data_IF_669838616980
#
_entry.id   IF_669838616980
#
_cell.length_a   1.000
_cell.length_b   1.000
_cell.length_c   1.000
_cell.angle_alpha   90.00
_cell.angle_beta   90.00
_cell.angle_gamma   90.00
#
_symmetry.space_group_name_H-M   'P 1'
#
loop_
_entity.id
_entity.type
_entity.pdbx_description
1 polymer ?
#
# COMPACT_ATOMS: atom_id res chain seq x y z
N UNK A 1 -10.09 -10.44 5.37
CA UNK A 1 -9.58 -9.62 5.81
C UNK A 1 -8.34 -9.75 6.96
N UNK A 2 -9.39 -9.88 8.39
CA UNK A 2 -8.40 -10.31 9.62
C UNK A 2 -7.61 -11.53 9.21
N UNK A 3 -8.13 -12.78 9.18
CA UNK A 3 -7.61 -13.73 8.62
C UNK A 3 -6.54 -13.72 7.62
N UNK A 4 -6.35 -13.50 6.64
CA UNK A 4 -5.08 -12.93 5.72
C UNK A 4 -3.77 -12.47 6.38
N UNK A 5 -4.55 -11.39 7.00
CA UNK A 5 -2.91 -10.45 7.80
C UNK A 5 -2.58 -11.00 8.95
N UNK A 6 -3.28 -11.96 9.71
CA UNK A 6 -2.78 -12.92 10.99
C UNK A 6 -2.09 -14.11 10.00
N UNK A 7 -2.29 -14.24 8.76
CA UNK A 7 -1.13 -15.46 8.26
C UNK A 7 0.01 -14.85 7.29
N UNK A 8 0.21 -13.60 7.66
CA UNK A 8 1.71 -12.88 7.13
C UNK A 8 2.74 -12.99 8.13
N UNK A 9 2.51 -13.24 9.28
CA UNK A 9 3.51 -13.31 10.49
C UNK A 9 4.41 -11.68 10.61
N UNK A 10 3.61 -10.99 9.62
CA UNK A 10 5.07 -9.52 9.30
C UNK A 10 4.52 -8.34 9.81
N UNK A 11 2.81 -8.63 9.86
CA UNK A 11 1.94 -7.27 9.75
C UNK A 11 0.88 -7.05 11.59
N UNK A 12 0.57 -6.53 12.00
CA UNK A 12 0.05 -6.01 12.74
C UNK A 12 -1.54 -6.13 12.45
N UNK A 13 -2.05 -7.43 13.65
CA UNK A 13 -2.90 -7.83 13.22
C UNK A 13 -4.32 -6.75 14.01
N UNK A 14 -4.85 -6.24 13.31
CA UNK A 14 -6.06 -4.78 13.89
C UNK A 14 -7.13 -5.70 14.16
N UNK A 15 -7.91 -4.55 15.16
CA UNK A 15 -9.15 -5.39 15.00
C UNK A 15 -9.72 -5.57 14.28
N UNK A 16 -11.25 -6.55 14.28
CA UNK A 16 -12.24 -6.53 13.45
C UNK A 16 -12.89 -5.46 12.49
N UNK A 17 -13.19 -4.82 14.09
CA UNK A 17 -13.67 -3.00 13.29
C UNK A 17 -12.90 -2.00 12.39
N UNK A 18 -11.57 -2.21 12.47
CA UNK A 18 -10.63 -1.20 11.96
C UNK A 18 -10.56 -2.31 10.62
N UNK A 19 -10.83 -3.71 10.04
CA UNK A 19 -11.06 -3.98 8.96
C UNK A 19 -12.32 -3.48 7.82
N UNK A 20 -13.35 -3.98 9.33
CA UNK A 20 -14.80 -3.27 8.52
C UNK A 20 -14.95 -1.63 7.95
N UNK A 21 -14.42 -0.81 8.74
CA UNK A 21 -14.02 0.68 8.07
C UNK A 21 -13.10 0.24 6.94
N UNK A 22 -12.06 -0.23 6.94
CA UNK A 22 -11.08 -0.37 5.59
C UNK A 22 -12.22 -1.17 4.28
N UNK A 23 -13.28 -1.72 4.56
CA UNK A 23 -13.84 -2.11 3.86
C UNK A 23 -15.13 -1.20 3.32
N UNK A 24 -15.54 -0.71 4.18
CA UNK A 24 -16.67 0.54 4.09
C UNK A 24 -16.28 1.53 3.35
N UNK A 25 -15.96 2.47 4.61
CA UNK A 25 -15.54 3.78 4.41
C UNK A 25 -14.02 4.33 3.61
N UNK A 26 -13.64 3.12 3.78
CA UNK A 26 -12.23 3.45 2.91
C UNK A 26 -12.12 2.33 1.45
N UNK A 27 -13.58 2.02 0.83
CA UNK A 27 -13.40 1.34 0.25
C UNK A 27 -12.69 1.64 -1.19
N UNK A 28 -12.82 3.06 -1.35
CA UNK A 28 -12.34 3.42 -2.64
C UNK A 28 -10.70 3.21 -2.71
N UNK A 29 -10.32 3.73 -2.05
CA UNK A 29 -8.24 3.56 -1.59
C UNK A 29 -8.29 2.21 -1.15
N UNK A 30 -8.71 1.10 -0.90
CA UNK A 30 -8.57 -0.06 -0.63
C UNK A 30 -8.85 -1.18 -1.76
N UNK A 31 -7.96 -1.94 -1.69
CA UNK A 31 -8.26 -3.41 -2.93
C UNK A 31 -8.12 -4.67 -2.32
N UNK A 32 -8.66 -5.52 -2.44
CA UNK A 32 -8.78 -7.05 -2.76
C UNK A 32 -8.57 -8.15 -4.32
N UNK A 33 -8.07 -8.68 -3.55
CA UNK A 33 -7.85 -9.69 -4.57
C UNK A 33 -8.31 -11.37 -3.98
N UNK A 34 -9.74 -11.71 -4.88
CA UNK A 34 -10.64 -12.91 -5.49
C UNK A 34 -10.03 -13.79 -6.24
N UNK A 35 -9.85 -15.20 -5.79
CA UNK A 35 -9.51 -16.28 -6.82
C UNK A 35 -10.46 -17.83 -6.33
N UNK A 36 -11.46 -18.35 -6.89
CA UNK A 36 -11.75 -19.36 -6.53
C UNK A 36 -12.88 -19.11 -5.25
N UNK A 37 -13.09 -17.48 -5.39
CA UNK A 37 -14.00 -17.36 -3.85
C UNK A 37 -12.86 -17.09 -2.78
N UNK A 38 -12.26 -17.95 -2.80
CA UNK A 38 -11.25 -16.79 -1.76
C UNK A 38 -10.40 -15.67 -1.77
N UNK A 39 -10.31 -15.05 -0.53
CA UNK A 39 -9.41 -13.79 -0.41
C UNK A 39 -7.71 -14.32 -0.70
N UNK A 40 -7.39 -13.71 -1.49
CA UNK A 40 -5.92 -14.10 -1.93
C UNK A 40 -4.68 -13.14 -1.47
N UNK A 41 -5.55 -11.90 -1.81
CA UNK A 41 -4.52 -10.44 -1.37
C UNK A 41 -5.23 -9.16 -0.62
N UNK A 42 -4.93 -8.32 -0.30
CA UNK A 42 -5.58 -7.02 0.44
C UNK A 42 -4.36 -5.74 0.00
N UNK A 43 -5.09 -4.70 -0.35
CA UNK A 43 -4.06 -3.01 0.47
C UNK A 43 -5.25 -3.00 0.78
N UNK A 44 -4.88 -2.56 2.45
CA UNK A 44 -5.89 -1.42 2.83
C UNK A 44 -4.88 0.35 2.74
N UNK A 45 -5.77 1.19 2.65
CA UNK A 45 -5.12 2.86 2.45
C UNK A 45 -6.06 3.53 2.27
N UNK A 46 -5.74 5.01 2.93
CA UNK A 46 -6.52 5.92 2.87
C UNK A 46 -6.28 7.32 2.24
N UNK A 47 -6.38 8.45 1.80
CA UNK A 47 -6.00 9.88 1.71
C UNK A 47 -6.06 10.37 3.09
N UNK A 48 -4.89 10.85 3.88
CA UNK A 48 -4.31 11.65 4.84
C UNK A 48 -5.36 12.86 4.92
N UNK A 49 -6.59 13.38 5.73
CA UNK A 49 -7.44 14.34 5.55
C UNK A 49 -6.98 16.25 4.94
N UNK A 50 -5.51 16.10 5.39
CA UNK A 50 -4.67 17.38 5.31
C UNK A 50 -3.53 17.46 3.66
N UNK A 51 -3.93 16.06 2.99
CA UNK A 51 -3.00 15.70 1.76
C UNK A 51 -4.05 14.92 0.84
N UNK A 52 -4.75 15.33 0.69
CA UNK A 52 -5.76 14.38 -0.36
C UNK A 52 -4.94 14.41 -1.11
N UNK A 53 -3.94 14.50 -2.29
CA UNK A 53 -3.14 14.30 -3.12
C UNK A 53 -2.43 12.91 -2.58
N UNK A 54 -2.32 12.24 -1.67
CA UNK A 54 -1.79 11.38 -1.01
C UNK A 54 -2.60 9.92 -0.94
N UNK A 55 -2.02 8.87 -1.69
CA UNK A 55 -2.98 7.28 -1.44
C UNK A 55 -1.64 6.56 -0.06
N UNK A 56 -1.75 7.10 1.38
CA UNK A 56 -0.87 6.67 2.04
C UNK A 56 -1.94 4.95 2.23
N UNK A 57 -0.14 3.93 1.48
CA UNK A 57 -1.11 1.80 2.14
C UNK A 57 -0.37 1.91 3.63
N UNK A 58 -1.46 1.26 3.96
CA UNK A 58 -1.25 1.36 5.37
C UNK A 58 -1.10 -0.50 5.23
N UNK A 59 -1.89 -1.33 4.78
CA UNK A 59 -1.36 -2.81 4.96
C UNK A 59 -1.23 -3.43 3.68
N UNK A 60 -0.54 -3.87 3.46
CA UNK A 60 -0.29 -4.86 1.58
C UNK A 60 -0.28 -6.64 2.40
N UNK A 61 -1.30 -7.49 2.07
CA UNK A 61 -1.14 -8.75 2.43
C UNK A 61 -1.49 -9.24 1.30
N UNK A 62 -0.43 -11.23 1.18
CA UNK A 62 -0.67 -11.46 0.11
C UNK A 62 -1.29 -12.91 0.46
N UNK A 63 -1.48 -14.15 0.26
CA UNK A 63 -1.77 -15.47 0.72
C UNK A 63 -0.44 -16.11 0.63
N UNK A 64 0.22 -17.17 1.02
CA UNK A 64 1.46 -17.72 0.91
C UNK A 64 1.02 -18.55 -0.14
N UNK A 65 -0.10 -19.19 -1.03
CA UNK A 65 -0.35 -19.66 -2.14
C UNK A 65 0.12 -18.87 -3.39
N UNK A 66 -0.18 -17.15 -3.07
CA UNK A 66 0.31 -16.16 -4.13
C UNK A 66 0.98 -15.22 -3.77
N UNK A 67 2.17 -15.35 -3.31
CA UNK A 67 3.49 -15.08 -3.11
C UNK A 67 3.96 -15.41 -4.34
N UNK A 68 4.97 -14.31 -4.86
CA UNK A 68 5.99 -14.58 -5.89
C UNK A 68 5.27 -14.68 -7.23
N UNK A 69 3.89 -14.07 -7.04
CA UNK A 69 2.81 -14.28 -8.44
C UNK A 69 2.85 -12.65 -8.83
N UNK A 70 3.90 -11.60 -8.23
CA UNK A 70 3.59 -10.46 -9.03
C UNK A 70 2.18 -9.79 -8.29
N UNK A 71 1.09 -10.60 -7.55
CA UNK A 71 -0.46 -10.13 -6.99
C UNK A 71 -0.15 -8.51 -6.43
N UNK A 72 1.07 -8.59 -5.31
CA UNK A 72 0.90 -7.00 -4.27
C UNK A 72 0.79 -6.20 -5.49
N UNK A 73 1.96 -6.34 -6.55
CA UNK A 73 2.60 -5.17 -7.74
C UNK A 73 1.37 -4.87 -8.62
N UNK A 74 0.69 -5.87 -8.79
CA UNK A 74 -0.63 -5.93 -9.80
C UNK A 74 -2.12 -4.98 -8.70
N UNK A 75 -1.94 -5.27 -7.47
CA UNK A 75 -2.82 -4.64 -6.65
C UNK A 75 -2.52 -3.39 -6.66
N UNK A 76 -1.39 -3.09 -6.48
CA UNK A 76 -0.79 -1.46 -6.29
C UNK A 76 -0.80 -0.61 -7.63
N UNK A 77 -0.87 -1.48 -8.44
CA UNK A 77 -0.88 -0.48 -9.79
C UNK A 77 -2.34 -0.15 -10.10
N UNK A 78 -3.24 -1.46 -9.81
CA UNK A 78 -4.63 -1.13 -10.37
C UNK A 78 -5.38 -0.53 -8.96
N UNK A 79 -4.94 0.03 -7.85
CA UNK A 79 -5.42 0.64 -6.33
C UNK A 79 -5.25 2.51 -7.52
N UNK A 80 -3.46 2.65 -7.37
CA UNK A 80 -3.24 4.06 -7.45
C UNK A 80 -3.59 4.28 -9.05
N UNK A 81 -4.38 3.32 -10.31
CA UNK A 81 -4.40 3.81 -11.15
C UNK A 81 -5.98 4.54 -10.80
N UNK A 82 -7.21 3.82 -10.53
CA UNK A 82 -8.45 3.97 -10.11
C UNK A 82 -8.43 5.44 -8.82
N UNK A 83 -7.81 5.53 -7.77
CA UNK A 83 -7.33 6.78 -7.31
C UNK A 83 -7.04 7.77 -8.02
N UNK A 84 -6.83 7.55 -8.82
CA UNK A 84 -5.74 8.45 -9.96
C UNK A 84 -7.31 8.93 -10.50
N UNK A 85 -8.02 8.22 -11.31
CA UNK A 85 -9.11 8.18 -12.01
C UNK A 85 -9.98 8.67 -10.93
N UNK A 86 -10.49 8.75 -10.03
CA UNK A 86 -11.54 9.27 -8.92
C UNK A 86 -11.00 10.82 -8.84
N UNK A 87 -9.63 10.75 -8.62
CA UNK A 87 -9.37 12.57 -9.42
C UNK A 87 -9.25 13.29 -10.41
N UNK A 88 -9.78 12.73 -11.37
CA UNK A 88 -9.77 13.31 -12.48
C UNK A 88 -8.43 13.04 -13.17
N UNK A 89 -7.54 12.54 -13.23
CA UNK A 89 -6.29 12.17 -13.64
C UNK A 89 -5.02 13.19 -12.99
N UNK A 90 -5.63 13.57 -11.80
CA UNK A 90 -4.26 14.35 -10.82
C UNK A 90 -3.31 13.72 -10.52
N UNK A 91 -2.33 13.66 -10.59
CA UNK A 91 -0.99 13.38 -10.04
C UNK A 91 -1.34 12.22 -8.39
N UNK A 92 -0.75 11.59 -8.25
CA UNK A 92 -1.05 10.62 -7.03
C UNK A 92 0.31 10.65 -6.34
N UNK A 93 0.33 10.94 -5.35
CA UNK A 93 1.70 10.09 -4.06
C UNK A 93 1.70 9.25 -3.80
N UNK A 94 2.06 8.36 -3.64
CA UNK A 94 1.65 6.84 -2.80
C UNK A 94 3.06 7.25 -2.05
N UNK A 95 2.53 6.67 -0.34
CA UNK A 95 2.88 6.47 0.71
C UNK A 95 2.82 5.44 1.43
N UNK A 96 4.20 5.03 2.18
CA UNK A 96 3.76 4.12 3.59
C UNK A 96 5.20 4.08 4.39
N UNK A 97 4.38 3.63 6.17
CA UNK A 97 5.80 3.83 6.26
C UNK A 97 6.41 1.77 6.97
N UNK A 98 7.69 1.68 6.67
CA UNK A 98 8.21 0.51 5.90
C UNK A 98 9.57 -0.01 7.23
N UNK A 99 9.52 -1.00 8.27
CA UNK A 99 10.95 -1.06 8.41
C UNK A 99 11.91 -1.24 7.55
N UNK A 100 13.32 -1.15 8.13
CA UNK A 100 14.10 -1.13 7.21
C UNK A 100 14.40 -2.85 6.99
N UNK A 101 13.71 -3.79 8.27
CA UNK A 101 14.06 -5.13 7.95
C UNK A 101 13.10 -5.64 6.82
N UNK A 102 12.11 -4.90 6.90
CA UNK A 102 10.46 -5.54 5.73
C UNK A 102 10.98 -5.32 4.19
N UNK A 103 12.08 -6.41 4.00
CA UNK A 103 13.02 -5.89 2.19
C UNK A 103 11.33 -6.55 1.76
N UNK A 104 10.46 -7.45 2.02
CA UNK A 104 9.49 -7.70 0.84
C UNK A 104 8.59 -6.24 0.48
N UNK A 105 7.79 -5.84 1.70
CA UNK A 105 7.53 -4.30 1.33
C UNK A 105 8.12 -3.22 0.25
N UNK A 106 9.69 -2.89 0.55
CA UNK A 106 10.53 -2.37 0.45
C UNK A 106 11.20 -2.61 -1.24
N UNK A 107 10.82 -4.03 -1.58
CA UNK A 107 10.68 -4.53 -2.83
C UNK A 107 9.89 -3.92 -3.65
N UNK A 108 8.97 -3.86 -2.81
CA UNK A 108 7.74 -3.79 -3.55
C UNK A 108 7.47 -2.34 -4.45
N UNK A 109 7.66 -1.51 -2.79
CA UNK A 109 7.12 -0.43 -3.62
C UNK A 109 8.61 0.44 -4.44
N UNK A 110 9.94 -0.12 -4.18
CA UNK A 110 11.15 0.23 -4.97
C UNK A 110 10.83 -0.22 -6.44
N UNK A 111 10.36 -1.57 -6.52
CA UNK A 111 10.05 -2.00 -8.05
C UNK A 111 8.38 -1.38 -8.54
N UNK A 112 7.68 -0.77 -7.54
CA UNK A 112 6.68 0.29 -7.97
C UNK A 112 7.02 1.55 -8.66
N UNK A 113 8.12 2.24 -7.77
CA UNK A 113 8.62 3.25 -8.56
C UNK A 113 9.48 3.04 -9.60
N UNK A 114 10.06 2.27 -9.77
CA UNK A 114 10.60 2.36 -11.08
C UNK A 114 9.62 1.89 -12.35
N UNK A 115 8.15 0.98 -12.05
CA UNK A 115 7.80 0.94 -13.11
C UNK A 115 7.16 2.16 -13.60
N UNK A 116 7.17 2.80 -12.43
CA UNK A 116 5.83 4.30 -12.90
C UNK A 116 6.96 5.21 -13.06
N UNK A 117 8.72 5.00 -13.16
CA UNK A 117 9.35 5.95 -13.77
C UNK A 117 9.60 7.17 -13.02
N UNK A 118 9.05 7.12 -11.52
CA UNK A 118 9.13 8.49 -10.79
C UNK A 118 10.05 8.00 -9.11
N UNK A 119 10.63 9.43 -8.92
CA UNK A 119 11.36 9.32 -7.54
C UNK A 119 10.59 8.33 -6.76
N UNK A 120 11.55 7.55 -5.28
CA UNK A 120 10.99 7.30 -4.07
C UNK A 120 12.06 7.99 -3.58
N UNK A 121 11.69 8.63 -2.37
CA UNK A 121 12.43 9.00 -1.40
C UNK A 121 11.64 8.30 0.61
N UNK A 122 12.84 8.07 1.28
CA UNK A 122 12.66 7.94 2.52
C UNK A 122 12.77 9.10 3.47
N UNK A 123 12.05 9.25 4.29
CA UNK A 123 12.07 10.09 5.80
C UNK A 123 11.24 9.67 7.37
N UNK A 124 12.60 9.82 8.06
CA UNK A 124 11.87 9.62 9.27
C UNK A 124 10.08 10.05 9.39
N UNK A 125 9.78 9.06 10.38
CA UNK A 125 8.42 8.78 10.72
C UNK A 125 7.86 8.58 11.88
N UNK A 126 7.57 7.19 12.35
CA UNK A 126 7.31 6.80 13.37
C UNK A 126 9.22 5.99 13.82
N UNK A 127 9.54 6.57 15.12
CA UNK A 127 10.47 6.12 15.73
C UNK A 127 10.06 4.85 16.72
N UNK A 128 10.62 3.50 17.01
CA UNK A 128 10.33 2.61 17.51
C UNK A 128 9.46 3.26 19.14
N UNK A 129 10.46 4.42 19.70
CA UNK A 129 9.76 4.84 20.87
C UNK A 129 8.17 5.45 20.91
N UNK A 130 7.42 5.19 19.90
CA UNK A 130 6.31 5.87 19.44
C UNK A 130 5.21 4.85 19.23
N UNK A 131 5.65 3.38 18.85
CA UNK A 131 5.26 2.10 19.00
C UNK A 131 5.09 1.47 20.60
N UNK A 132 4.58 0.62 20.52
CA UNK A 132 4.34 -0.33 21.93
C UNK A 132 5.53 -0.63 22.49
N UNK A 133 6.08 -0.43 23.71
CA UNK A 133 7.30 -0.37 24.59
C UNK A 133 7.34 -2.04 24.59
N UNK A 134 5.98 -2.53 24.57
CA UNK A 134 6.05 -4.54 25.49
C UNK A 134 6.57 -4.95 23.94
N UNK A 135 6.66 -4.63 22.92
CA UNK A 135 7.50 -5.15 21.60
C UNK A 135 8.66 -4.91 21.25
N UNK A 136 9.05 -5.22 20.50
CA UNK A 136 10.67 -4.85 19.82
C UNK A 136 10.20 -4.44 18.39
N UNK A 137 9.75 -3.40 18.20
CA UNK A 137 9.56 -2.30 17.19
C UNK A 137 10.60 -1.78 16.76
N UNK A 138 10.69 -1.79 15.38
CA UNK A 138 11.85 -1.03 14.86
C UNK A 138 11.27 0.68 14.68
N UNK A 139 12.36 1.32 13.98
CA UNK A 139 11.87 2.82 13.13
C UNK A 139 10.99 2.15 11.95
N UNK A 140 9.98 3.02 11.80
CA UNK A 140 9.20 2.98 10.57
C UNK A 140 9.33 4.36 9.65
N UNK A 141 10.33 4.34 9.06
CA UNK A 141 10.22 5.26 8.13
C UNK A 141 9.24 5.64 6.79
N UNK A 142 8.87 7.08 6.33
CA UNK A 142 7.65 6.47 5.38
C UNK A 142 8.98 6.60 4.10
N UNK A 143 7.99 5.85 2.86
CA UNK A 143 8.87 5.59 1.90
C UNK A 143 7.70 6.44 1.29
N UNK A 144 8.44 7.88 0.02
CA UNK A 144 7.62 8.75 -0.79
C UNK A 144 7.42 8.32 -2.00
N UNK A 145 6.42 8.55 -2.83
CA UNK A 145 6.72 7.55 -4.38
C UNK A 145 5.69 8.21 -4.95
N UNK A 146 6.42 8.99 -6.27
CA UNK A 146 5.33 9.91 -7.37
C UNK A 146 6.09 11.46 -7.05
N UNK A 147 5.72 12.12 -7.46
CA UNK A 147 3.66 12.75 -7.94
C UNK A 147 3.91 11.00 -9.39
N UNK A 148 2.82 10.66 -9.26
CA UNK A 148 2.12 9.86 -10.00
C UNK A 148 1.57 10.32 -11.30
N UNK A 149 2.02 10.69 -12.23
CA UNK A 149 1.12 11.68 -13.16
C UNK A 149 0.31 10.25 -14.54
N UNK A 150 -0.81 10.76 -15.03
CA UNK A 150 -1.13 9.85 -16.33
C UNK A 150 -0.18 9.73 -17.28
N UNK A 151 0.00 9.04 -17.74
CA UNK A 151 1.37 8.25 -18.61
C UNK A 151 0.51 8.89 -20.08
N UNK A 152 1.18 10.32 -20.31
CA UNK A 152 0.49 10.66 -21.74
C UNK A 152 0.60 9.32 -22.81
N UNK A 153 -0.55 8.81 -23.49
CA UNK A 153 -0.47 7.77 -24.34
C UNK A 153 0.24 8.45 -25.40
N UNK A 154 1.47 7.73 -25.93
CA UNK A 154 2.35 8.76 -26.91
C UNK A 154 1.23 9.13 -28.40
N UNK A 155 1.10 10.48 -28.46
CA UNK A 155 0.49 11.33 -29.37
C UNK A 155 1.26 10.05 -30.84
N UNK A 156 -0.05 9.41 -31.06
CA UNK A 156 0.46 9.47 -32.68
C UNK A 156 0.22 10.56 -33.64
N UNK A 157 1.29 10.21 -34.32
CA UNK A 157 1.54 11.27 -35.53
C UNK A 157 0.63 11.24 -36.65
#
# INVERSE_FOLDING_TARGET
>A
MRRLVGETEVLDLNSTYAYLLMATDFADTSIVAVRDGDLCGLITGYHPPTRPEVLFVWQVAVAASARGTGLAACMLDALTRRVREDRHGHPVTVEATVAPTNTASRALFGGFARRHGVPMSEHPRFVAAHLDADEAHEDEPILRIGPIAATLAPSHP
#
